data_IF_943594068179
#
_entry.id   IF_943594068179
#
_cell.length_a   1.000
_cell.length_b   1.000
_cell.length_c   1.000
_cell.angle_alpha   90.00
_cell.angle_beta   90.00
_cell.angle_gamma   90.00
#
_symmetry.space_group_name_H-M   'P 1'
#
loop_
_entity.id
_entity.type
_entity.pdbx_description
1 polymer ?
#
# COMPACT_ATOMS: atom_id res chain seq x y z
N UNK A 1 -12.51 18.01 -5.76
CA UNK A 1 -12.20 16.37 -5.66
C UNK A 1 -12.16 16.61 -4.24
N UNK A 2 -13.00 16.39 -2.61
CA UNK A 2 -12.36 16.28 -1.50
C UNK A 2 -11.25 15.34 -1.12
N UNK A 3 -10.14 15.84 -0.21
CA UNK A 3 -9.20 14.87 0.06
C UNK A 3 -9.27 14.37 1.29
N UNK A 4 -9.64 13.00 1.54
CA UNK A 4 -9.67 12.22 2.31
C UNK A 4 -9.48 12.72 4.43
N UNK A 5 -10.58 13.06 5.01
CA UNK A 5 -10.31 13.55 6.50
C UNK A 5 -9.59 12.74 7.35
N UNK A 6 -9.26 11.29 6.86
CA UNK A 6 -8.84 10.43 7.80
C UNK A 6 -6.91 10.95 8.23
N UNK A 7 -6.81 10.58 9.46
CA UNK A 7 -4.74 10.42 9.66
C UNK A 7 -4.69 9.86 8.28
N UNK A 8 -3.38 9.79 7.54
CA UNK A 8 -2.53 9.12 6.98
C UNK A 8 -1.80 8.01 7.94
N UNK A 9 -2.51 6.40 7.47
CA UNK A 9 -1.11 5.46 8.05
C UNK A 9 -0.43 4.87 7.18
N UNK A 10 0.92 4.91 6.90
CA UNK A 10 2.00 4.15 5.80
C UNK A 10 1.17 2.73 6.30
N UNK A 11 0.86 2.04 5.31
CA UNK A 11 0.80 0.49 5.58
C UNK A 11 0.49 0.18 3.69
N UNK A 12 1.13 -1.18 3.41
CA UNK A 12 0.84 -1.94 2.31
C UNK A 12 -0.27 -2.88 2.52
N UNK A 13 -1.06 -2.61 1.63
CA UNK A 13 -1.67 -3.77 2.00
C UNK A 13 -2.25 -4.93 1.23
N UNK A 14 -1.81 -6.15 2.12
CA UNK A 14 -1.33 -7.42 1.14
C UNK A 14 -2.58 -8.37 1.24
N UNK A 15 -4.16 -7.75 1.35
CA UNK A 15 -5.57 -8.28 1.50
C UNK A 15 -6.67 -7.22 1.77
N UNK A 16 -7.81 -8.01 1.31
CA UNK A 16 -8.88 -7.34 1.44
C UNK A 16 -10.37 -8.16 1.30
N UNK A 17 -10.94 -8.91 2.95
CA UNK A 17 -11.35 -9.73 3.06
C UNK A 17 -13.06 -9.17 2.90
N UNK A 18 -13.87 -9.66 2.24
CA UNK A 18 -14.81 -9.39 2.03
C UNK A 18 -16.05 -10.15 2.98
N UNK A 19 -15.88 -11.11 4.17
CA UNK A 19 -16.42 -11.48 4.56
C UNK A 19 -15.70 -11.96 5.81
N UNK A 20 -16.25 -11.72 6.86
CA UNK A 20 -15.56 -11.85 8.01
C UNK A 20 -15.52 -13.41 8.65
N UNK A 21 -14.55 -13.89 8.74
CA UNK A 21 -14.30 -15.36 9.27
C UNK A 21 -13.15 -15.09 10.32
N UNK A 22 -13.40 -14.62 11.80
CA UNK A 22 -12.34 -14.21 12.50
C UNK A 22 -11.16 -15.37 13.23
N UNK A 23 -11.83 -16.50 13.54
CA UNK A 23 -11.16 -17.52 13.70
C UNK A 23 -10.04 -17.96 12.66
N UNK A 24 -10.25 -18.33 11.45
CA UNK A 24 -9.70 -18.62 10.39
C UNK A 24 -8.16 -17.23 9.72
N UNK A 25 -8.41 -16.18 10.30
CA UNK A 25 -8.41 -14.77 10.15
C UNK A 25 -7.08 -14.74 11.32
N UNK A 26 -7.59 -15.30 12.43
CA UNK A 26 -6.31 -15.52 13.81
C UNK A 26 -5.57 -16.53 13.30
N UNK A 27 -5.72 -17.56 12.72
CA UNK A 27 -4.69 -18.69 12.49
C UNK A 27 -3.97 -18.03 11.57
N UNK A 28 -4.22 -17.67 10.34
CA UNK A 28 -3.38 -16.87 9.24
C UNK A 28 -2.77 -16.12 9.92
N UNK A 29 -2.91 -15.15 10.61
CA UNK A 29 -2.23 -14.39 11.26
C UNK A 29 -1.33 -14.97 12.13
N UNK A 30 -1.77 -15.77 13.14
CA UNK A 30 -0.39 -16.36 14.21
C UNK A 30 0.37 -17.23 13.33
N UNK A 31 0.42 -17.95 12.07
CA UNK A 31 0.76 -18.78 10.93
C UNK A 31 2.07 -17.76 10.18
N UNK A 32 1.72 -16.85 10.30
CA UNK A 32 2.60 -15.84 9.52
C UNK A 32 3.28 -14.43 9.70
N UNK A 33 2.63 -14.92 11.32
CA UNK A 33 3.36 -12.97 12.15
C UNK A 33 4.95 -12.79 12.16
N UNK A 34 5.84 -13.64 11.41
CA UNK A 34 7.16 -13.36 11.19
C UNK A 34 7.16 -12.56 9.77
N UNK A 35 6.67 -12.70 9.51
CA UNK A 35 6.10 -11.85 7.72
C UNK A 35 6.74 -10.45 7.99
N UNK A 36 7.92 -10.42 7.32
CA UNK A 36 8.65 -8.87 6.98
C UNK A 36 9.30 -8.91 5.94
N UNK A 37 8.99 -7.57 5.16
CA UNK A 37 9.74 -7.43 4.17
C UNK A 37 11.09 -6.92 4.20
N UNK A 38 12.00 -7.00 3.50
CA UNK A 38 13.31 -5.89 3.42
C UNK A 38 13.20 -4.60 3.28
N UNK A 39 13.50 -3.96 3.99
CA UNK A 39 13.41 -2.16 3.85
C UNK A 39 14.30 -1.92 2.61
N UNK A 40 13.26 -0.78 1.48
CA UNK A 40 13.60 -0.44 0.24
C UNK A 40 13.19 1.67 0.55
N UNK A 41 14.36 1.52 -0.54
CA UNK A 41 14.08 3.06 -0.98
C UNK A 41 13.54 3.15 -1.84
N UNK A 42 12.22 4.44 -1.40
CA UNK A 42 11.22 5.08 -2.60
C UNK A 42 11.78 6.13 -3.18
N UNK A 43 12.22 5.14 -4.72
CA UNK A 43 12.78 6.15 -5.41
C UNK A 43 12.05 6.50 -6.55
N UNK A 44 10.95 6.77 -6.73
CA UNK A 44 9.93 7.70 -7.14
C UNK A 44 8.38 7.56 -6.43
N UNK A 45 7.67 8.56 -6.98
CA UNK A 45 5.79 8.56 -7.11
C UNK A 45 5.85 8.38 -8.24
N UNK A 46 4.23 7.87 -7.99
CA UNK A 46 3.52 7.42 -9.70
C UNK A 46 1.68 8.26 -9.25
N UNK A 47 1.26 8.73 -10.17
CA UNK A 47 0.15 9.25 -10.30
C UNK A 47 -0.94 8.03 -11.25
N UNK A 48 -1.84 7.40 -10.18
CA UNK A 48 -2.41 6.52 -10.27
C UNK A 48 -4.22 7.17 -10.57
N UNK A 49 -4.97 6.77 -11.60
CA UNK A 49 -6.32 6.70 -11.72
C UNK A 49 -6.62 5.39 -11.12
N UNK A 50 -7.81 5.59 -10.89
CA UNK A 50 -8.37 4.07 -10.40
C UNK A 50 -9.82 4.64 -10.92
N UNK A 51 -10.40 3.42 -11.82
CA UNK A 51 -11.81 3.42 -12.54
C UNK A 51 -12.59 1.91 -11.69
N UNK A 52 -13.42 2.24 -11.02
CA UNK A 52 -14.62 1.26 -10.37
C UNK A 52 -15.10 0.53 -11.80
N UNK A 53 -15.24 -1.01 -12.13
CA UNK A 53 -15.61 -1.42 -13.01
C UNK A 53 -16.47 -3.13 -11.86
N UNK A 54 -17.65 -3.36 -12.66
CA UNK A 54 -18.50 -4.65 -11.84
C UNK A 54 -17.42 -5.13 -11.81
N UNK A 55 -16.54 -5.82 -12.03
CA UNK A 55 -15.19 -6.86 -12.40
C UNK A 55 -13.99 -6.52 -11.18
N UNK A 56 -13.68 -5.06 -10.98
CA UNK A 56 -13.01 -4.47 -9.88
C UNK A 56 -12.74 -3.40 -10.32
N UNK A 57 -11.48 -2.88 -9.24
CA UNK A 57 -10.91 -1.35 -9.42
C UNK A 57 -10.09 -1.52 -10.97
N UNK A 58 -9.79 -0.88 -11.99
CA UNK A 58 -8.96 -0.91 -12.83
C UNK A 58 -8.06 0.42 -12.42
N UNK A 59 -6.76 -0.24 -12.51
CA UNK A 59 -5.39 1.05 -11.96
C UNK A 59 -4.65 1.15 -13.32
N UNK A 60 -4.47 2.42 -13.68
CA UNK A 60 -3.59 3.02 -14.93
C UNK A 60 -2.35 4.12 -14.02
N UNK A 61 -1.47 3.96 -14.19
CA UNK A 61 -0.61 5.00 -14.15
C UNK A 61 -0.40 6.17 -14.67
N UNK A 62 -0.69 6.99 -14.69
CA UNK A 62 -0.52 8.69 -15.35
C UNK A 62 0.72 9.13 -15.86
N UNK A 63 1.67 8.73 -14.83
CA UNK A 63 2.97 9.38 -14.54
C UNK A 63 3.28 9.28 -13.40
N UNK A 64 4.92 9.39 -13.66
CA UNK A 64 5.59 9.10 -12.55
C UNK A 64 6.92 10.40 -12.26
N UNK A 65 7.39 10.35 -10.85
CA UNK A 65 8.61 11.57 -10.33
C UNK A 65 9.66 10.67 -9.81
N UNK A 66 10.48 11.05 -10.17
CA UNK A 66 12.14 10.49 -9.60
C UNK A 66 11.76 11.63 -7.83
N UNK A 67 11.78 10.23 -6.45
CA UNK A 67 11.94 11.20 -5.71
C UNK A 67 13.77 11.33 -5.26
N UNK A 68 14.23 12.50 -5.57
CA UNK A 68 15.71 12.84 -5.01
C UNK A 68 15.49 12.69 -3.04
N UNK A 69 16.24 11.68 -2.64
CA UNK A 69 17.11 11.61 -1.43
C UNK A 69 17.64 12.81 -1.50
N UNK A 70 17.53 13.18 0.12
CA UNK A 70 18.20 14.52 0.37
C UNK A 70 20.14 13.59 1.05
N UNK A 71 20.78 13.59 0.28
CA UNK A 71 21.71 12.62 0.80
C UNK A 71 23.08 13.82 1.79
N UNK A 72 21.70 13.62 2.97
CA UNK A 72 22.35 14.57 3.90
C UNK A 72 24.26 13.68 4.88
N UNK A 73 24.81 14.63 5.14
CA UNK A 73 25.83 14.23 5.54
C UNK A 73 26.27 13.14 6.44
N UNK A 74 26.26 11.79 6.12
CA UNK A 74 26.45 10.71 6.95
C UNK A 74 26.67 9.70 6.35
N UNK A 75 26.92 9.17 5.72
CA UNK A 75 27.93 7.72 4.76
C UNK A 75 29.25 7.74 5.23
#
# INVERSE_FOLDING_TARGET
MARDKRRFLPHITLGRMKRNHPRRLREYLELHHELRSAPFLCDHLALFSSQLSPSGAHHEVLGSVLLQGDSGPGS
#
